data_IF_996522696757
#
_entry.id   IF_996522696757
#
_cell.length_a   1.000
_cell.length_b   1.000
_cell.length_c   1.000
_cell.angle_alpha   90.00
_cell.angle_beta   90.00
_cell.angle_gamma   90.00
#
_symmetry.space_group_name_H-M   'P 1'
#
loop_
_entity.id
_entity.type
_entity.pdbx_description
1 polymer ?
2 non-polymer ?
3 non-polymer ?
4 non-polymer ?
5 non-polymer ?
6 water ?
#
# COMPACT_ATOMS: atom_id res chain seq x y z
N UNK A 7 -20.27 21.36 16.63
CA UNK A 7 -19.41 22.51 16.95
C UNK A 7 -18.30 22.82 15.89
N UNK A 8 -18.59 22.54 14.59
CA UNK A 8 -17.72 22.78 13.41
C UNK A 8 -18.57 22.69 12.13
N UNK A 9 -18.19 23.41 11.04
CA UNK A 9 -18.88 23.34 9.74
C UNK A 9 -17.89 22.98 8.61
N UNK A 10 -18.43 22.57 7.44
CA UNK A 10 -17.60 22.28 6.26
C UNK A 10 -17.39 23.59 5.49
N UNK A 11 -16.19 23.82 4.90
CA UNK A 11 -15.97 25.07 4.15
C UNK A 11 -16.95 25.24 3.01
N UNK A 12 -17.29 26.51 2.73
CA UNK A 12 -18.23 26.89 1.69
C UNK A 12 -17.87 26.29 0.32
N UNK A 13 -16.54 26.29 -0.03
CA UNK A 13 -16.00 25.76 -1.28
C UNK A 13 -16.29 24.24 -1.47
N UNK A 14 -16.06 23.42 -0.40
CA UNK A 14 -16.34 21.98 -0.40
C UNK A 14 -17.82 21.78 -0.60
N UNK A 15 -18.62 22.46 0.27
CA UNK A 15 -20.08 22.47 0.32
C UNK A 15 -20.73 22.86 -0.98
N UNK A 16 -20.06 23.71 -1.78
CA UNK A 16 -20.55 24.16 -3.09
C UNK A 16 -20.58 23.01 -4.09
N UNK A 17 -19.61 22.09 -3.98
CA UNK A 17 -19.45 20.95 -4.88
C UNK A 17 -19.94 19.60 -4.40
N UNK A 18 -19.89 19.34 -3.08
CA UNK A 18 -20.25 18.06 -2.51
C UNK A 18 -21.29 18.14 -1.40
N UNK A 19 -22.13 17.07 -1.29
CA UNK A 19 -23.13 16.84 -0.24
C UNK A 19 -22.53 15.82 0.73
N UNK A 20 -21.99 16.29 1.88
CA UNK A 20 -21.35 15.42 2.87
C UNK A 20 -22.37 14.49 3.56
N UNK A 21 -21.95 13.23 3.81
CA UNK A 21 -22.79 12.19 4.41
C UNK A 21 -22.06 11.45 5.55
N UNK A 22 -22.49 10.21 5.86
CA UNK A 22 -22.01 9.30 6.92
C UNK A 22 -20.50 9.06 6.96
N UNK A 23 -19.97 8.80 8.17
CA UNK A 23 -18.54 8.50 8.37
C UNK A 23 -18.23 7.07 7.89
N UNK A 24 -17.13 6.91 7.14
CA UNK A 24 -16.68 5.61 6.66
C UNK A 24 -15.62 5.07 7.62
N UNK A 25 -14.76 5.97 8.11
CA UNK A 25 -13.71 5.61 9.06
C UNK A 25 -13.08 6.79 9.78
N UNK A 26 -13.21 6.81 11.13
CA UNK A 26 -12.61 7.84 12.00
C UNK A 26 -11.12 7.53 12.30
N UNK A 27 -10.41 8.48 12.94
CA UNK A 27 -9.01 8.33 13.28
C UNK A 27 -8.55 9.24 14.40
N UNK A 31 -10.54 11.71 10.12
CA UNK A 31 -11.77 11.00 9.70
C UNK A 31 -11.95 10.92 8.16
N UNK A 32 -12.80 9.96 7.68
CA UNK A 32 -13.14 9.73 6.27
C UNK A 32 -14.66 9.67 6.12
N UNK A 33 -15.21 10.59 5.33
CA UNK A 33 -16.65 10.67 5.12
C UNK A 33 -17.06 10.35 3.70
N UNK A 34 -18.28 9.81 3.55
CA UNK A 34 -18.92 9.53 2.27
C UNK A 34 -19.52 10.85 1.84
N UNK A 35 -19.41 11.21 0.57
CA UNK A 35 -19.99 12.44 0.06
C UNK A 35 -20.56 12.19 -1.31
N UNK A 36 -21.38 13.14 -1.82
CA UNK A 36 -21.95 13.05 -3.14
C UNK A 36 -21.56 14.25 -3.98
N UNK A 37 -20.86 14.02 -5.09
CA UNK A 37 -20.50 15.10 -6.00
C UNK A 37 -21.81 15.55 -6.64
N UNK A 38 -22.14 16.83 -6.44
CA UNK A 38 -23.37 17.47 -6.92
C UNK A 38 -23.59 17.36 -8.42
N UNK A 39 -22.51 17.57 -9.22
CA UNK A 39 -22.53 17.57 -10.68
C UNK A 39 -22.91 16.21 -11.26
N UNK A 40 -22.41 15.12 -10.63
CA UNK A 40 -22.55 13.76 -11.13
C UNK A 40 -23.53 12.87 -10.39
N UNK A 41 -23.84 13.23 -9.12
CA UNK A 41 -24.67 12.50 -8.16
C UNK A 41 -24.04 11.17 -7.83
N UNK A 42 -22.70 11.16 -7.89
CA UNK A 42 -21.89 9.98 -7.67
C UNK A 42 -21.25 10.04 -6.30
N UNK A 43 -21.15 8.86 -5.66
CA UNK A 43 -20.53 8.68 -4.35
C UNK A 43 -19.01 8.95 -4.47
N UNK A 44 -18.45 9.68 -3.49
CA UNK A 44 -17.01 9.98 -3.39
C UNK A 44 -16.59 9.78 -1.93
N UNK A 45 -15.29 9.76 -1.64
CA UNK A 45 -14.83 9.67 -0.26
C UNK A 45 -14.03 10.94 0.06
N UNK A 46 -14.34 11.62 1.18
CA UNK A 46 -13.62 12.83 1.55
C UNK A 46 -12.76 12.63 2.80
N UNK A 47 -11.42 12.62 2.63
CA UNK A 47 -10.47 12.48 3.73
C UNK A 47 -10.17 13.84 4.35
N UNK A 48 -10.52 13.98 5.63
CA UNK A 48 -10.31 15.18 6.43
C UNK A 48 -9.06 15.03 7.32
N UNK A 49 -8.04 15.84 7.04
CA UNK A 49 -6.80 15.92 7.81
C UNK A 49 -6.85 17.20 8.66
N UNK A 50 -6.66 17.07 9.98
CA UNK A 50 -6.64 18.23 10.89
C UNK A 50 -5.29 18.97 10.75
N UNK A 51 -5.33 20.32 10.85
CA UNK A 51 -4.13 21.18 10.73
C UNK A 51 -3.44 21.43 12.08
N UNK A 67 3.28 18.65 4.42
CA UNK A 67 3.31 17.21 4.15
C UNK A 67 2.12 16.73 3.31
N UNK A 68 0.97 17.45 3.42
CA UNK A 68 -0.25 17.13 2.66
C UNK A 68 -0.03 17.59 1.21
N UNK A 69 0.71 18.70 1.02
CA UNK A 69 1.05 19.25 -0.29
C UNK A 69 1.92 18.25 -1.08
N UNK A 70 2.82 17.54 -0.38
CA UNK A 70 3.68 16.51 -0.96
C UNK A 70 2.79 15.33 -1.39
N UNK A 71 1.88 14.92 -0.49
CA UNK A 71 0.93 13.84 -0.70
C UNK A 71 0.04 14.11 -1.94
N UNK A 72 -0.45 15.37 -2.11
CA UNK A 72 -1.30 15.77 -3.25
C UNK A 72 -0.46 15.71 -4.51
N UNK A 73 0.74 16.34 -4.48
CA UNK A 73 1.70 16.35 -5.59
C UNK A 73 1.98 14.93 -6.07
N UNK A 74 2.26 13.99 -5.12
CA UNK A 74 2.49 12.59 -5.45
C UNK A 74 1.24 11.98 -6.11
N UNK A 75 0.08 12.02 -5.42
CA UNK A 75 -1.19 11.49 -5.90
C UNK A 75 -1.60 11.92 -7.30
N UNK A 76 -1.51 13.23 -7.61
CA UNK A 76 -1.86 13.83 -8.90
C UNK A 76 -1.02 13.28 -10.07
N UNK A 77 0.28 13.06 -9.84
CA UNK A 77 1.23 12.57 -10.85
C UNK A 77 1.10 11.06 -11.09
N UNK A 78 0.79 10.28 -10.04
CA UNK A 78 0.68 8.82 -10.11
C UNK A 78 -0.64 8.40 -10.74
N UNK A 79 -0.56 7.46 -11.70
CA UNK A 79 -1.72 6.95 -12.40
C UNK A 79 -1.63 5.43 -12.65
N UNK A 80 -2.18 4.63 -11.72
CA UNK A 80 -2.20 3.18 -11.80
C UNK A 80 -3.53 2.67 -11.29
N UNK A 81 -4.09 1.56 -11.84
CA UNK A 81 -5.40 1.07 -11.33
C UNK A 81 -5.44 0.60 -9.87
N UNK A 82 -4.26 0.36 -9.25
CA UNK A 82 -4.17 -0.12 -7.87
C UNK A 82 -3.59 0.91 -6.91
N UNK A 83 -3.70 2.19 -7.28
CA UNK A 83 -3.30 3.33 -6.47
C UNK A 83 -4.48 4.33 -6.43
N UNK A 84 -4.93 4.73 -5.23
CA UNK A 84 -6.03 5.69 -5.06
C UNK A 84 -5.84 7.01 -5.85
N UNK A 85 -6.91 7.47 -6.51
CA UNK A 85 -6.85 8.68 -7.31
C UNK A 85 -7.48 9.86 -6.58
N UNK A 86 -6.81 11.00 -6.64
CA UNK A 86 -7.29 12.23 -6.04
C UNK A 86 -8.24 12.88 -7.04
N UNK A 87 -9.43 13.26 -6.55
CA UNK A 87 -10.47 13.86 -7.37
C UNK A 87 -10.52 15.38 -7.18
N UNK A 88 -10.30 15.85 -5.94
CA UNK A 88 -10.35 17.27 -5.57
C UNK A 88 -9.65 17.53 -4.25
N UNK A 89 -9.32 18.80 -3.98
CA UNK A 89 -8.63 19.16 -2.74
C UNK A 89 -9.04 20.52 -2.20
N UNK A 90 -9.23 20.57 -0.88
CA UNK A 90 -9.60 21.78 -0.16
C UNK A 90 -8.67 22.08 1.03
N UNK A 91 -7.91 23.19 0.92
CA UNK A 91 -7.01 23.67 1.96
C UNK A 91 -7.73 24.80 2.71
N UNK A 92 -8.50 24.43 3.76
CA UNK A 92 -9.31 25.34 4.61
C UNK A 92 -8.73 25.37 6.04
N UNK A 93 -9.59 25.48 7.09
CA UNK A 93 -9.17 25.44 8.50
C UNK A 93 -8.64 24.02 8.85
N UNK A 94 -8.95 23.05 7.94
CA UNK A 94 -8.54 21.64 7.90
C UNK A 94 -8.29 21.29 6.42
N UNK A 95 -7.68 20.12 6.16
CA UNK A 95 -7.45 19.67 4.80
C UNK A 95 -8.53 18.70 4.38
N UNK A 96 -9.06 18.86 3.16
CA UNK A 96 -10.08 17.99 2.61
C UNK A 96 -9.59 17.40 1.30
N UNK A 97 -9.49 16.07 1.23
CA UNK A 97 -9.03 15.38 0.03
C UNK A 97 -10.16 14.50 -0.48
N UNK A 98 -10.68 14.84 -1.66
CA UNK A 98 -11.75 14.08 -2.33
C UNK A 98 -11.09 12.95 -3.14
N UNK A 99 -11.44 11.70 -2.79
CA UNK A 99 -10.91 10.49 -3.42
C UNK A 99 -12.05 9.66 -3.94
N UNK A 100 -11.71 8.67 -4.80
CA UNK A 100 -12.71 7.72 -5.32
C UNK A 100 -13.14 6.85 -4.14
N UNK A 101 -14.44 6.59 -4.04
CA UNK A 101 -14.97 5.74 -2.98
C UNK A 101 -14.65 4.28 -3.26
N UNK A 102 -14.28 3.55 -2.18
CA UNK A 102 -13.95 2.12 -2.18
C UNK A 102 -14.96 1.48 -1.26
N UNK A 103 -15.97 0.86 -1.90
CA UNK A 103 -17.10 0.24 -1.23
C UNK A 103 -16.80 -0.99 -0.37
N UNK A 104 -15.62 -1.57 -0.54
CA UNK A 104 -15.19 -2.73 0.24
C UNK A 104 -14.54 -2.38 1.56
N UNK A 105 -14.19 -1.10 1.70
CA UNK A 105 -13.53 -0.56 2.88
C UNK A 105 -12.09 -0.98 2.99
N UNK A 106 -11.58 -1.08 4.22
CA UNK A 106 -10.19 -1.45 4.50
C UNK A 106 -10.00 -2.95 4.51
N UNK A 107 -8.82 -3.42 4.01
CA UNK A 107 -8.43 -4.84 4.01
C UNK A 107 -8.28 -5.29 5.46
N UNK A 108 -7.84 -4.37 6.34
CA UNK A 108 -7.69 -4.63 7.78
C UNK A 108 -8.91 -5.30 8.39
N UNK A 109 -10.12 -4.85 8.02
CA UNK A 109 -11.40 -5.38 8.52
C UNK A 109 -11.70 -6.82 8.05
N UNK A 110 -10.89 -7.35 7.10
CA UNK A 110 -11.02 -8.73 6.58
C UNK A 110 -10.03 -9.68 7.27
N UNK A 111 -8.98 -9.12 7.88
CA UNK A 111 -7.92 -9.86 8.57
C UNK A 111 -7.94 -9.71 10.11
N UNK A 112 -8.61 -8.65 10.64
CA UNK A 112 -8.71 -8.34 12.07
C UNK A 112 -9.17 -9.52 12.95
N UNK A 113 -8.44 -9.72 14.06
CA UNK A 113 -8.70 -10.73 15.08
C UNK A 113 -8.80 -12.17 14.59
N UNK A 114 -7.65 -12.73 14.14
CA UNK A 114 -7.50 -14.10 13.66
C UNK A 114 -8.39 -14.56 12.47
N UNK A 115 -9.08 -13.61 11.79
CA UNK A 115 -9.89 -13.88 10.59
C UNK A 115 -8.89 -14.12 9.43
N UNK A 116 -9.07 -15.23 8.70
CA UNK A 116 -8.16 -15.52 7.60
C UNK A 116 -8.84 -15.64 6.23
N UNK A 117 -8.18 -15.04 5.20
CA UNK A 117 -8.60 -15.03 3.79
C UNK A 117 -8.15 -16.33 3.11
N UNK A 118 -8.94 -16.86 2.14
CA UNK A 118 -8.52 -18.06 1.40
C UNK A 118 -7.32 -17.74 0.51
N UNK A 119 -6.43 -18.74 0.31
CA UNK A 119 -5.19 -18.56 -0.46
C UNK A 119 -5.37 -17.83 -1.79
N UNK A 120 -6.43 -18.18 -2.55
CA UNK A 120 -6.71 -17.57 -3.86
C UNK A 120 -6.93 -16.07 -3.73
N UNK A 121 -7.71 -15.66 -2.70
CA UNK A 121 -8.04 -14.27 -2.39
C UNK A 121 -6.78 -13.51 -2.05
N UNK A 122 -5.86 -14.14 -1.26
CA UNK A 122 -4.57 -13.57 -0.85
C UNK A 122 -3.76 -13.25 -2.07
N UNK A 123 -3.70 -14.19 -3.03
CA UNK A 123 -2.96 -14.04 -4.26
C UNK A 123 -3.51 -12.87 -5.07
N UNK A 124 -4.83 -12.84 -5.31
CA UNK A 124 -5.50 -11.80 -6.09
C UNK A 124 -5.19 -10.40 -5.57
N UNK A 125 -5.24 -10.23 -4.25
CA UNK A 125 -4.94 -8.98 -3.57
C UNK A 125 -3.42 -8.71 -3.58
N UNK A 126 -2.59 -9.73 -3.24
CA UNK A 126 -1.15 -9.57 -3.20
C UNK A 126 -0.57 -9.14 -4.52
N UNK A 127 -1.00 -9.78 -5.59
CA UNK A 127 -0.59 -9.50 -6.96
C UNK A 127 -0.77 -8.02 -7.27
N UNK A 128 -1.94 -7.47 -6.91
CA UNK A 128 -2.29 -6.06 -7.11
C UNK A 128 -1.40 -5.14 -6.26
N UNK A 129 -1.16 -5.51 -4.98
CA UNK A 129 -0.28 -4.76 -4.08
C UNK A 129 1.14 -4.76 -4.71
N UNK A 130 1.60 -5.90 -5.28
CA UNK A 130 2.91 -5.98 -5.94
C UNK A 130 2.99 -5.08 -7.18
N UNK A 131 1.95 -5.10 -8.02
CA UNK A 131 1.89 -4.23 -9.20
C UNK A 131 1.90 -2.74 -8.80
N UNK A 132 1.12 -2.38 -7.77
CA UNK A 132 1.03 -1.01 -7.25
C UNK A 132 2.35 -0.50 -6.72
N UNK A 133 3.00 -1.30 -5.87
CA UNK A 133 4.29 -0.98 -5.26
C UNK A 133 5.41 -1.01 -6.33
N UNK A 134 5.33 -1.90 -7.32
CA UNK A 134 6.33 -1.90 -8.37
C UNK A 134 6.29 -0.53 -9.06
N UNK A 135 5.08 -0.08 -9.46
CA UNK A 135 4.77 1.20 -10.11
C UNK A 135 5.39 2.36 -9.33
N UNK A 136 5.09 2.45 -8.02
CA UNK A 136 5.62 3.45 -7.09
C UNK A 136 7.16 3.55 -7.22
N UNK A 137 7.86 2.41 -7.06
CA UNK A 137 9.31 2.29 -7.11
C UNK A 137 9.86 2.65 -8.50
N UNK A 138 9.17 2.16 -9.56
CA UNK A 138 9.48 2.46 -10.95
C UNK A 138 9.50 3.96 -11.16
N UNK A 139 8.52 4.67 -10.54
CA UNK A 139 8.31 6.12 -10.56
C UNK A 139 9.02 6.88 -9.42
N UNK A 140 9.94 6.21 -8.72
CA UNK A 140 10.74 6.77 -7.62
C UNK A 140 9.99 7.25 -6.40
N UNK A 141 8.97 6.51 -5.96
CA UNK A 141 8.17 6.83 -4.77
C UNK A 141 8.18 5.62 -3.84
N UNK A 142 8.47 5.86 -2.56
CA UNK A 142 8.47 4.83 -1.52
C UNK A 142 7.30 5.18 -0.59
N UNK A 143 6.28 4.30 -0.49
CA UNK A 143 5.09 4.49 0.35
C UNK A 143 5.44 4.67 1.83
N UNK A 144 6.30 3.80 2.37
CA UNK A 144 6.79 3.85 3.76
C UNK A 144 5.81 3.45 4.88
N UNK A 145 4.51 3.39 4.59
CA UNK A 145 3.53 3.02 5.60
C UNK A 145 2.47 2.00 5.10
N UNK A 146 2.92 0.93 4.39
CA UNK A 146 2.00 -0.12 3.90
C UNK A 146 1.51 -0.98 5.08
N UNK A 147 0.18 -1.19 5.16
CA UNK A 147 -0.53 -1.93 6.21
C UNK A 147 -1.86 -2.40 5.63
N UNK A 148 -2.57 -3.37 6.28
CA UNK A 148 -3.92 -3.72 5.82
C UNK A 148 -4.90 -2.54 5.94
N UNK A 149 -4.64 -1.57 6.85
CA UNK A 149 -5.50 -0.37 6.98
C UNK A 149 -5.29 0.69 5.89
N UNK A 150 -4.26 0.49 5.03
CA UNK A 150 -3.89 1.37 3.89
C UNK A 150 -4.15 0.72 2.52
N UNK A 151 -4.68 -0.52 2.50
CA UNK A 151 -5.09 -1.29 1.31
C UNK A 151 -6.64 -1.31 1.34
N UNK A 152 -7.28 -0.69 0.30
CA UNK A 152 -8.74 -0.57 0.21
C UNK A 152 -9.30 -1.48 -0.85
N UNK A 153 -10.42 -2.16 -0.53
CA UNK A 153 -11.10 -3.07 -1.47
C UNK A 153 -12.22 -2.30 -2.19
N UNK A 154 -12.33 -2.50 -3.52
CA UNK A 154 -13.31 -1.81 -4.36
C UNK A 154 -14.77 -2.18 -4.09
N UNK A 155 -15.05 -3.41 -3.63
CA UNK A 155 -16.42 -3.85 -3.38
C UNK A 155 -16.57 -4.82 -2.21
N UNK A 156 -17.82 -5.12 -1.83
CA UNK A 156 -18.10 -6.05 -0.74
C UNK A 156 -17.88 -7.54 -1.16
N UNK A 157 -17.46 -7.76 -2.42
CA UNK A 157 -17.16 -9.06 -3.03
C UNK A 157 -15.70 -9.41 -2.74
N UNK A 158 -15.40 -10.69 -2.49
CA UNK A 158 -14.03 -11.14 -2.23
C UNK A 158 -13.12 -11.06 -3.46
N UNK A 159 -13.71 -11.28 -4.65
CA UNK A 159 -13.01 -11.14 -5.91
C UNK A 159 -13.30 -9.71 -6.34
N UNK A 160 -12.34 -8.80 -6.08
CA UNK A 160 -12.45 -7.36 -6.35
C UNK A 160 -11.09 -6.71 -6.60
N UNK A 161 -11.10 -5.41 -6.95
CA UNK A 161 -9.88 -4.62 -7.16
C UNK A 161 -9.45 -4.01 -5.85
N UNK A 162 -8.14 -3.94 -5.61
CA UNK A 162 -7.63 -3.28 -4.41
C UNK A 162 -6.93 -2.00 -4.83
N UNK A 163 -6.84 -1.02 -3.93
CA UNK A 163 -6.10 0.23 -4.19
C UNK A 163 -5.36 0.61 -2.92
N UNK A 164 -4.12 1.12 -3.11
CA UNK A 164 -3.20 1.54 -2.06
C UNK A 164 -3.55 2.96 -1.73
N UNK A 165 -3.62 3.27 -0.42
CA UNK A 165 -3.94 4.60 0.11
C UNK A 165 -2.90 5.10 1.15
N UNK A 166 -3.10 6.32 1.71
CA UNK A 166 -2.25 7.01 2.71
C UNK A 166 -0.82 7.22 2.24
N UNK A 167 -0.63 8.22 1.39
CA UNK A 167 0.72 8.55 0.94
C UNK A 167 1.37 9.63 1.81
N UNK A 168 0.84 9.80 3.04
CA UNK A 168 1.30 10.74 4.04
C UNK A 168 2.76 10.58 4.40
N UNK A 169 3.17 9.33 4.64
CA UNK A 169 4.55 8.98 5.00
C UNK A 169 5.45 8.75 3.78
N UNK A 170 4.89 8.80 2.53
CA UNK A 170 5.70 8.56 1.34
C UNK A 170 6.88 9.50 1.11
N UNK A 171 7.97 8.99 0.54
CA UNK A 171 9.18 9.76 0.26
C UNK A 171 9.49 9.75 -1.24
N UNK A 172 10.05 10.87 -1.76
CA UNK A 172 10.45 10.97 -3.18
C UNK A 172 11.92 10.61 -3.31
N UNK A 173 12.20 9.64 -4.19
CA UNK A 173 13.52 9.09 -4.44
C UNK A 173 14.65 9.97 -4.97
N UNK A 174 15.86 9.49 -4.69
CA UNK A 174 17.14 10.09 -5.06
C UNK A 174 18.10 10.16 -3.90
N UNK A 175 19.27 9.47 -4.02
CA UNK A 175 20.34 9.49 -2.99
C UNK A 175 21.25 10.73 -3.27
N UNK A 176 20.66 11.70 -4.00
CA UNK A 176 21.20 12.95 -4.51
C UNK A 176 22.21 13.67 -3.61
N UNK A 177 21.95 13.70 -2.29
CA UNK A 177 22.84 14.33 -1.31
C UNK A 177 24.18 13.56 -1.20
N UNK A 178 24.13 12.22 -1.27
CA UNK A 178 25.34 11.40 -1.24
C UNK A 178 26.01 11.47 -2.61
N UNK A 179 25.20 11.34 -3.68
CA UNK A 179 25.67 11.41 -5.07
C UNK A 179 26.47 12.71 -5.30
N UNK A 180 25.94 13.88 -4.84
CA UNK A 180 26.59 15.20 -4.93
C UNK A 180 27.94 15.20 -4.19
N UNK A 181 27.96 14.66 -2.96
CA UNK A 181 29.14 14.53 -2.10
C UNK A 181 30.22 13.67 -2.76
N UNK A 182 29.83 12.51 -3.34
CA UNK A 182 30.76 11.57 -4.01
C UNK A 182 31.46 12.17 -5.22
N UNK A 183 30.91 13.26 -5.79
CA UNK A 183 31.53 13.93 -6.95
C UNK A 183 32.85 14.62 -6.62
N UNK A 184 33.13 14.79 -5.33
CA UNK A 184 34.37 15.40 -4.87
C UNK A 184 35.37 14.41 -4.27
N UNK A 185 36.60 14.91 -3.98
CA UNK A 185 37.65 14.14 -3.32
C UNK A 185 37.25 14.07 -1.85
N UNK A 186 37.25 12.87 -1.22
CA UNK A 186 36.79 12.77 0.17
C UNK A 186 37.83 13.11 1.21
N UNK A 187 38.80 13.95 0.85
CA UNK A 187 39.87 14.37 1.75
C UNK A 187 39.31 14.65 3.16
N UNK A 188 38.19 15.41 3.23
CA UNK A 188 37.50 15.83 4.46
C UNK A 188 36.23 15.03 4.78
N UNK A 189 35.83 14.07 3.93
CA UNK A 189 34.64 13.25 4.16
C UNK A 189 34.78 12.16 5.26
N UNK A 190 33.90 12.21 6.28
CA UNK A 190 33.78 11.30 7.41
C UNK A 190 33.59 9.85 6.96
N UNK A 191 34.16 8.87 7.70
CA UNK A 191 34.04 7.46 7.29
C UNK A 191 32.63 6.89 7.26
N UNK A 192 31.76 7.30 8.20
CA UNK A 192 30.38 6.80 8.20
C UNK A 192 29.65 7.04 6.88
N UNK A 193 29.99 8.17 6.21
CA UNK A 193 29.39 8.58 4.95
C UNK A 193 29.87 7.64 3.86
N UNK A 194 31.17 7.29 3.90
CA UNK A 194 31.70 6.34 2.94
C UNK A 194 31.13 4.94 3.21
N UNK A 195 30.79 4.64 4.46
CA UNK A 195 30.20 3.34 4.79
C UNK A 195 28.79 3.20 4.22
N UNK A 196 27.93 4.21 4.42
CA UNK A 196 26.55 4.27 3.96
C UNK A 196 26.37 4.00 2.48
N UNK A 197 27.41 4.28 1.65
CA UNK A 197 27.46 4.06 0.20
C UNK A 197 27.02 2.62 -0.15
N UNK A 198 27.41 1.64 0.67
CA UNK A 198 27.09 0.23 0.46
C UNK A 198 25.61 -0.11 0.42
N UNK A 199 24.85 0.53 1.31
CA UNK A 199 23.42 0.35 1.51
C UNK A 199 22.59 1.32 0.66
N UNK A 200 23.04 2.60 0.52
CA UNK A 200 22.35 3.68 -0.21
C UNK A 200 21.54 3.27 -1.44
N UNK A 201 20.30 3.72 -1.51
CA UNK A 201 19.43 3.39 -2.63
C UNK A 201 18.70 2.06 -2.51
N UNK A 202 18.42 1.63 -1.26
CA UNK A 202 17.69 0.42 -0.93
C UNK A 202 16.57 0.74 0.07
N UNK A 203 16.16 2.02 0.14
CA UNK A 203 15.08 2.50 1.02
C UNK A 203 13.74 1.88 0.60
N UNK A 204 13.54 1.66 -0.71
CA UNK A 204 12.35 1.05 -1.28
C UNK A 204 12.11 -0.37 -0.74
N UNK A 205 13.18 -1.07 -0.31
CA UNK A 205 13.10 -2.41 0.28
C UNK A 205 12.24 -2.43 1.56
N UNK A 206 12.05 -1.25 2.22
CA UNK A 206 11.18 -1.14 3.40
C UNK A 206 9.74 -1.51 3.08
N UNK A 207 9.26 -1.14 1.87
CA UNK A 207 7.94 -1.47 1.35
C UNK A 207 7.84 -2.98 1.06
N UNK A 208 8.94 -3.64 0.71
CA UNK A 208 8.88 -5.09 0.47
C UNK A 208 8.81 -5.87 1.75
N UNK A 209 9.41 -5.33 2.81
CA UNK A 209 9.30 -5.90 4.14
C UNK A 209 7.80 -5.89 4.52
N UNK A 210 7.18 -4.67 4.48
CA UNK A 210 5.80 -4.35 4.79
C UNK A 210 4.83 -5.27 4.08
N UNK A 211 5.00 -5.44 2.77
CA UNK A 211 4.18 -6.35 1.97
C UNK A 211 4.31 -7.78 2.50
N UNK A 212 5.53 -8.14 2.90
CA UNK A 212 5.84 -9.45 3.46
C UNK A 212 5.13 -9.69 4.77
N UNK A 213 5.00 -8.64 5.61
CA UNK A 213 4.29 -8.68 6.88
C UNK A 213 2.79 -8.77 6.56
N UNK A 214 2.33 -8.05 5.50
CA UNK A 214 0.92 -8.06 5.06
C UNK A 214 0.52 -9.48 4.61
N UNK A 215 1.33 -10.08 3.71
CA UNK A 215 1.09 -11.40 3.16
C UNK A 215 1.04 -12.49 4.26
N UNK A 216 1.86 -12.37 5.30
CA UNK A 216 1.87 -13.28 6.44
C UNK A 216 0.50 -13.22 7.15
N UNK A 217 0.06 -12.00 7.52
CA UNK A 217 -1.23 -11.74 8.18
C UNK A 217 -2.41 -12.31 7.37
N UNK A 218 -2.48 -12.02 6.07
CA UNK A 218 -3.54 -12.50 5.18
C UNK A 218 -3.69 -14.01 5.16
N UNK A 219 -2.56 -14.71 4.95
CA UNK A 219 -2.48 -16.17 4.84
C UNK A 219 -2.77 -16.94 6.12
N UNK A 220 -2.28 -16.44 7.26
CA UNK A 220 -2.37 -17.05 8.60
C UNK A 220 -3.52 -16.57 9.51
N UNK A 221 -3.85 -15.29 9.40
CA UNK A 221 -4.83 -14.63 10.25
C UNK A 221 -4.14 -13.97 11.42
N UNK A 222 -2.82 -14.25 11.61
CA UNK A 222 -2.01 -13.72 12.71
C UNK A 222 -0.74 -12.95 12.29
N UNK A 223 -0.26 -11.96 13.12
CA UNK A 223 0.98 -11.23 12.79
C UNK A 223 2.29 -12.03 12.99
N UNK A 224 3.32 -11.80 12.14
CA UNK A 224 4.59 -12.53 12.32
C UNK A 224 5.36 -12.13 13.57
N UNK A 225 5.24 -10.85 13.96
CA UNK A 225 5.93 -10.27 15.11
C UNK A 225 4.92 -9.56 16.02
N UNK A 226 4.84 -9.98 17.29
CA UNK A 226 3.93 -9.40 18.28
C UNK A 226 4.48 -9.62 19.67
N UNK A 227 4.00 -8.83 20.65
CA UNK A 227 4.42 -9.01 22.02
C UNK A 227 3.50 -10.03 22.75
N UNK A 228 2.49 -10.62 22.03
CA UNK A 228 1.57 -11.63 22.57
C UNK A 228 2.25 -12.99 22.69
N UNK A 229 2.08 -13.62 23.86
CA UNK A 229 2.60 -14.93 24.23
C UNK A 229 4.05 -15.18 23.80
N UNK A 230 4.96 -14.28 24.22
CA UNK A 230 6.40 -14.31 23.93
C UNK A 230 7.20 -13.47 24.93
N UNK A 231 8.48 -13.82 25.13
CA UNK A 231 9.41 -13.14 26.03
C UNK A 231 10.24 -12.09 25.27
N UNK A 232 10.64 -12.45 24.05
CA UNK A 232 11.47 -11.63 23.17
C UNK A 232 10.75 -10.35 22.71
N UNK A 233 11.43 -9.17 22.86
CA UNK A 233 10.89 -7.86 22.48
C UNK A 233 10.63 -7.80 20.99
N UNK A 234 9.55 -7.06 20.61
CA UNK A 234 9.12 -6.81 19.24
C UNK A 234 10.33 -6.35 18.42
N UNK A 235 11.19 -5.45 18.99
CA UNK A 235 12.41 -4.99 18.34
C UNK A 235 13.28 -6.18 17.96
N UNK A 236 13.62 -7.05 18.95
CA UNK A 236 14.50 -8.22 18.74
C UNK A 236 13.98 -9.23 17.74
N UNK A 237 12.66 -9.51 17.78
CA UNK A 237 12.01 -10.42 16.83
C UNK A 237 12.27 -9.91 15.42
N UNK A 238 12.01 -8.60 15.17
CA UNK A 238 12.20 -7.98 13.86
C UNK A 238 13.66 -7.94 13.42
N UNK A 239 14.58 -7.45 14.28
CA UNK A 239 16.00 -7.36 13.95
C UNK A 239 16.59 -8.71 13.62
N UNK A 240 16.25 -9.74 14.39
CA UNK A 240 16.69 -11.11 14.13
C UNK A 240 15.98 -11.72 12.91
N UNK A 241 14.77 -11.21 12.63
CA UNK A 241 13.92 -11.71 11.55
C UNK A 241 13.27 -13.03 11.88
N UNK A 242 13.17 -13.35 13.19
CA UNK A 242 12.60 -14.61 13.69
C UNK A 242 11.09 -14.50 13.96
N UNK A 243 10.29 -14.73 12.89
CA UNK A 243 8.83 -14.65 12.95
C UNK A 243 8.24 -15.86 13.66
N UNK A 244 7.07 -15.64 14.26
CA UNK A 244 6.33 -16.68 14.93
C UNK A 244 5.72 -17.64 13.89
N UNK A 245 6.27 -18.86 13.82
CA UNK A 245 5.73 -19.86 12.90
C UNK A 245 4.87 -20.89 13.66
N UNK A 246 3.55 -20.88 13.39
CA UNK A 246 2.62 -21.83 14.00
C UNK A 246 2.28 -22.87 12.90
N UNK A 247 2.88 -24.09 12.96
CA UNK A 247 2.64 -25.10 11.91
C UNK A 247 1.18 -25.42 11.61
N UNK A 248 0.37 -25.67 12.68
CA UNK A 248 -1.07 -25.99 12.61
C UNK A 248 -1.81 -25.01 11.71
N UNK A 249 -1.47 -23.72 11.81
CA UNK A 249 -2.10 -22.65 11.04
C UNK A 249 -1.66 -22.72 9.57
N UNK A 250 -0.34 -22.77 9.33
CA UNK A 250 0.28 -22.77 8.01
C UNK A 250 0.16 -24.06 7.23
N UNK A 251 -0.26 -25.15 7.90
CA UNK A 251 -0.48 -26.48 7.29
C UNK A 251 -1.52 -26.37 6.14
N UNK A 252 -2.56 -25.52 6.35
CA UNK A 252 -3.64 -25.21 5.41
C UNK A 252 -3.15 -24.21 4.31
N UNK A 253 -1.84 -23.87 4.31
CA UNK A 253 -1.24 -22.91 3.35
C UNK A 253 -0.16 -23.62 2.52
N UNK A 254 -0.10 -23.34 1.20
CA UNK A 254 0.87 -23.88 0.26
C UNK A 254 2.32 -23.51 0.61
N UNK A 255 3.27 -24.37 0.19
CA UNK A 255 4.72 -24.16 0.38
C UNK A 255 5.22 -22.97 -0.46
N UNK A 256 4.63 -22.76 -1.67
CA UNK A 256 4.94 -21.64 -2.58
C UNK A 256 4.67 -20.29 -1.90
N UNK A 257 3.46 -20.15 -1.27
CA UNK A 257 2.99 -18.97 -0.55
C UNK A 257 3.98 -18.62 0.55
N UNK A 258 4.29 -19.59 1.44
CA UNK A 258 5.25 -19.42 2.53
C UNK A 258 6.67 -19.13 2.03
N UNK A 259 7.10 -19.74 0.91
CA UNK A 259 8.43 -19.48 0.34
C UNK A 259 8.55 -17.99 0.02
N UNK A 260 7.53 -17.39 -0.64
CA UNK A 260 7.50 -15.96 -0.93
C UNK A 260 7.62 -15.06 0.33
N UNK A 261 6.86 -15.39 1.39
CA UNK A 261 6.87 -14.69 2.68
C UNK A 261 8.30 -14.70 3.22
N UNK A 262 8.91 -15.92 3.28
CA UNK A 262 10.29 -16.14 3.72
C UNK A 262 11.26 -15.26 2.90
N UNK A 263 11.04 -15.14 1.57
CA UNK A 263 11.85 -14.33 0.67
C UNK A 263 11.74 -12.81 0.88
N UNK A 264 10.56 -12.31 1.33
CA UNK A 264 10.33 -10.86 1.60
C UNK A 264 10.75 -10.49 3.04
N UNK A 265 10.59 -11.42 4.00
CA UNK A 265 10.94 -11.17 5.40
C UNK A 265 12.42 -11.55 5.66
N UNK A 266 13.31 -10.96 4.87
CA UNK A 266 14.76 -11.12 4.88
C UNK A 266 15.32 -9.84 5.51
N UNK A 267 16.09 -10.00 6.62
CA UNK A 267 16.69 -8.90 7.39
C UNK A 267 17.57 -7.98 6.51
N UNK A 268 18.45 -8.55 5.66
CA UNK A 268 19.32 -7.79 4.77
C UNK A 268 18.48 -7.13 3.65
N UNK A 269 18.37 -5.78 3.63
CA UNK A 269 17.55 -5.15 2.57
C UNK A 269 18.10 -5.30 1.16
N UNK A 270 19.40 -5.65 1.01
CA UNK A 270 20.04 -5.83 -0.29
C UNK A 270 19.73 -7.21 -0.82
N UNK A 271 19.58 -8.18 0.10
CA UNK A 271 19.25 -9.59 -0.19
C UNK A 271 17.73 -9.79 -0.38
N UNK A 272 16.89 -8.97 0.30
CA UNK A 272 15.41 -8.98 0.24
C UNK A 272 14.85 -8.96 -1.19
N UNK A 273 13.70 -9.63 -1.40
CA UNK A 273 13.03 -9.70 -2.69
C UNK A 273 12.51 -8.34 -3.08
N UNK A 274 12.61 -8.02 -4.36
CA UNK A 274 12.08 -6.78 -4.90
C UNK A 274 10.66 -7.10 -5.37
N UNK A 275 9.89 -6.09 -5.82
CA UNK A 275 8.56 -6.33 -6.37
C UNK A 275 8.66 -7.18 -7.65
N UNK A 276 9.73 -6.98 -8.43
CA UNK A 276 10.02 -7.71 -9.67
C UNK A 276 10.31 -9.19 -9.41
N UNK A 277 11.09 -9.46 -8.38
CA UNK A 277 11.48 -10.83 -7.98
C UNK A 277 10.26 -11.56 -7.47
N UNK A 278 9.42 -10.86 -6.67
CA UNK A 278 8.18 -11.37 -6.09
C UNK A 278 7.19 -11.71 -7.21
N UNK A 279 6.98 -10.80 -8.17
CA UNK A 279 6.11 -11.00 -9.32
C UNK A 279 6.57 -12.16 -10.22
N UNK A 280 7.90 -12.42 -10.27
CA UNK A 280 8.51 -13.54 -11.02
C UNK A 280 8.41 -14.86 -10.21
N UNK A 281 8.14 -14.77 -8.89
CA UNK A 281 8.04 -15.96 -8.01
C UNK A 281 6.97 -16.97 -8.49
N UNK A 282 7.26 -18.29 -8.41
CA UNK A 282 6.27 -19.30 -8.80
C UNK A 282 4.84 -19.12 -8.27
N UNK A 283 4.69 -18.61 -7.02
CA UNK A 283 3.37 -18.42 -6.40
C UNK A 283 2.48 -17.50 -7.19
N UNK A 284 3.07 -16.54 -7.91
CA UNK A 284 2.33 -15.57 -8.70
C UNK A 284 2.10 -15.96 -10.18
N UNK A 285 2.73 -17.07 -10.62
CA UNK A 285 2.61 -17.62 -11.96
C UNK A 285 1.29 -18.42 -12.06
N UNK A 286 0.17 -17.71 -11.86
CA UNK A 286 -1.21 -18.19 -11.81
C UNK A 286 -2.05 -17.45 -12.85
N UNK A 287 -2.32 -18.15 -13.98
CA UNK A 287 -3.09 -17.56 -15.06
C UNK A 287 -4.57 -17.32 -14.79
N UNK A 288 -5.13 -18.11 -13.87
CA UNK A 288 -6.51 -17.97 -13.41
C UNK A 288 -6.67 -16.67 -12.62
N UNK A 289 -5.71 -16.44 -11.69
CA UNK A 289 -5.63 -15.26 -10.85
C UNK A 289 -5.46 -14.04 -11.76
N UNK A 290 -4.44 -14.06 -12.64
CA UNK A 290 -4.14 -12.97 -13.60
C UNK A 290 -5.36 -12.62 -14.47
N UNK A 291 -6.11 -13.65 -14.94
CA UNK A 291 -7.34 -13.48 -15.74
C UNK A 291 -8.46 -12.80 -14.93
N UNK A 292 -8.70 -13.26 -13.68
CA UNK A 292 -9.72 -12.70 -12.77
C UNK A 292 -9.49 -11.19 -12.55
N UNK A 293 -8.21 -10.78 -12.26
CA UNK A 293 -7.86 -9.37 -12.08
C UNK A 293 -8.14 -8.56 -13.36
N UNK A 294 -7.73 -9.12 -14.53
CA UNK A 294 -7.98 -8.50 -15.84
C UNK A 294 -9.47 -8.32 -16.10
N UNK A 295 -10.30 -9.30 -15.67
CA UNK A 295 -11.75 -9.27 -15.82
C UNK A 295 -12.40 -8.21 -14.95
N UNK A 296 -11.85 -8.00 -13.74
CA UNK A 296 -12.32 -7.01 -12.77
C UNK A 296 -11.94 -5.61 -13.24
N UNK A 297 -10.75 -5.51 -13.89
CA UNK A 297 -10.18 -4.28 -14.45
C UNK A 297 -11.08 -3.76 -15.57
N UNK A 298 -11.33 -4.59 -16.60
CA UNK A 298 -12.20 -4.28 -17.74
C UNK A 298 -13.62 -3.95 -17.29
N UNK A 299 -14.11 -4.60 -16.20
CA UNK A 299 -15.44 -4.37 -15.62
C UNK A 299 -15.56 -2.94 -15.08
N UNK A 300 -14.50 -2.45 -14.37
CA UNK A 300 -14.42 -1.08 -13.81
C UNK A 300 -14.28 -0.07 -14.97
N UNK A 301 -13.33 -0.35 -15.88
CA UNK A 301 -12.99 0.47 -17.05
C UNK A 301 -14.10 0.58 -18.13
N UNK A 302 -15.04 -0.40 -18.18
CA UNK A 302 -16.15 -0.45 -19.14
C UNK A 302 -17.04 0.78 -19.11
N UNK A 303 -17.26 1.36 -17.92
CA UNK A 303 -18.09 2.54 -17.70
C UNK A 303 -17.56 3.80 -18.43
N UNK A 304 -16.22 4.00 -18.41
CA UNK A 304 -15.54 5.17 -18.98
C UNK A 304 -14.83 4.94 -20.35
N UNK A 305 -15.06 3.78 -20.98
CA UNK A 305 -14.47 3.40 -22.26
C UNK A 305 -15.03 4.20 -23.44
N UNK A 306 -14.16 5.05 -24.02
CA UNK A 306 -14.46 5.88 -25.19
C UNK A 306 -14.39 4.92 -26.41
N UNK A 307 -15.25 5.05 -27.47
CA UNK A 307 -15.12 4.16 -28.64
C UNK A 307 -13.75 4.41 -29.29
N UNK A 308 -13.13 3.38 -29.87
CA UNK A 308 -11.82 3.67 -30.41
C UNK A 308 -11.58 3.40 -31.86
N UNK A 309 -10.46 3.93 -32.36
CA UNK A 309 -9.99 3.86 -33.73
C UNK A 309 -9.60 2.43 -34.03
N UNK A 310 -10.26 1.83 -35.06
CA UNK A 310 -10.05 0.47 -35.53
C UNK A 310 -9.62 0.47 -36.99
X LIG B 1 -11.56 5.75 0.37
X LIG B 1 -11.50 5.52 1.76
X LIG B 1 -10.80 6.61 -0.31
X LIG B 1 -12.55 4.98 -0.17
X LIG B 1 -12.04 4.13 4.48
X LIG B 1 -12.81 3.94 3.33
X LIG B 1 -12.46 4.58 2.06
X LIG B 1 -12.33 3.57 5.66
X LIG B 1 -13.41 2.79 5.74
X LIG B 1 -14.24 2.54 4.66
X LIG B 1 -13.92 3.12 3.44
X LIG B 1 -13.07 4.30 0.88
X LIG C 1 15.96 3.54 -3.11
X LIG C 1 16.26 4.26 -2.06
X LIG C 1 15.26 2.59 -2.95
X LIG C 1 16.42 3.89 -4.17
X LIG D 1 -11.82 22.93 -8.28
X LIG D 1 -13.10 22.94 -8.90
X LIG D 1 -11.98 23.18 -6.75
X LIG D 1 -10.72 23.16 -6.10
X LIG E 1 -21.84 21.78 7.93
#
# INVERSE_FOLDING_TARGET
GPLGSHMSVYPKALRDEYIMSKTLGSGACGEVKLAFERKTCKKVAIKIISKRKFAIGSAREADPALNVETEIEILKKLNHPCIIKIKNFFDAEDYYIVLELMEGGELFDKVVGNKRLKEATCKLYFYQMLLAVQYLHENGIIHRDLKPENVLLSSQEEDCLIKITDFGHSKILGETSLMRTLCGTPTYLAPEVLVSVGTAGYNRAVDCWSLGVILFICLSGYPPFSEHRTQVSLKDQITSGKYNFIPEVWAEVSEKALDLVKKLLVVDPKARFTTEEALRHPWLQDEDMKRKFQDLLSEENESTALPQVLAQPSTSRKRPREGEAEGAE
P3J C0 C1 N1 N2 C3 C4 C5 N6 C7 C8 C9 N
NO3 N O1 O2 O3
EDO C1 O1 C2 O2
CL CL
#
